data_IF_312865733928
#
_entry.id   IF_312865733928
#
_cell.length_a   1.000
_cell.length_b   1.000
_cell.length_c   1.000
_cell.angle_alpha   90.00
_cell.angle_beta   90.00
_cell.angle_gamma   90.00
#
_symmetry.space_group_name_H-M   'P 1'
#
loop_
_entity.id
_entity.type
_entity.pdbx_description
1 polymer ?
#
# COMPACT_ATOMS: atom_id res chain seq x y z
N UNK A 1 -9.19 -6.77 -21.73
CA UNK A 1 -10.25 -7.20 -20.70
C UNK A 1 -11.48 -7.20 -21.61
N UNK A 2 -12.22 -8.31 -20.99
CA UNK A 2 -13.24 -9.03 -21.86
C UNK A 2 -14.73 -8.14 -21.00
N UNK A 3 -15.13 -7.49 -21.99
CA UNK A 3 -16.49 -7.07 -21.62
C UNK A 3 -18.05 -7.73 -22.08
N UNK A 4 -18.97 -8.41 -21.29
CA UNK A 4 -19.83 -9.25 -21.41
C UNK A 4 -21.12 -8.40 -20.97
N UNK A 5 -21.65 -8.78 -22.02
CA UNK A 5 -23.12 -8.06 -22.74
C UNK A 5 -24.00 -9.31 -22.91
N UNK A 6 -24.96 -9.43 -22.52
CA UNK A 6 -26.17 -10.30 -22.66
C UNK A 6 -27.26 -9.64 -23.58
N UNK A 7 -27.61 -10.61 -24.89
CA UNK A 7 -28.35 -10.18 -25.52
C UNK A 7 -30.07 -11.33 -25.50
N UNK A 8 -30.82 -10.74 -24.77
CA UNK A 8 -32.29 -11.72 -24.82
C UNK A 8 -33.18 -10.78 -25.75
N UNK A 9 -34.09 -12.51 -26.06
CA UNK A 9 -34.98 -12.55 -27.11
C UNK A 9 -36.57 -12.87 -26.00
N UNK A 10 -37.37 -12.24 -25.59
CA UNK A 10 -38.99 -12.94 -25.23
C UNK A 10 -40.07 -12.43 -26.47
N UNK A 11 -40.47 -13.71 -26.28
CA UNK A 11 -41.47 -14.35 -27.28
C UNK A 11 -42.64 -14.54 -26.09
N UNK A 12 -44.19 -12.87 -26.57
CA UNK A 12 -45.01 -12.81 -25.59
C UNK A 12 -45.84 -13.84 -26.04
N UNK A 13 -45.88 -15.64 -26.47
CA UNK A 13 -46.97 -16.18 -26.85
C UNK A 13 -47.53 -16.79 -25.96
N UNK A 14 -47.48 -16.76 -24.80
CA UNK A 14 -48.44 -17.25 -23.98
C UNK A 14 -48.98 -16.25 -22.88
N UNK A 15 -50.47 -15.87 -23.37
CA UNK A 15 -51.78 -15.36 -23.11
C UNK A 15 -52.63 -15.54 -23.71
N UNK A 16 -53.42 -17.47 -23.75
CA UNK A 16 -54.47 -18.03 -23.75
C UNK A 16 -55.69 -17.94 -24.39
N UNK A 17 -56.28 -18.69 -25.32
CA UNK A 17 -57.35 -19.31 -25.08
C UNK A 17 -57.76 -20.29 -25.64
N UNK A 18 -58.82 -21.66 -25.51
CA UNK A 18 -58.92 -22.84 -26.28
C UNK A 18 -60.19 -22.34 -27.92
N UNK A 19 -60.21 -23.18 -28.40
CA UNK A 19 -60.61 -23.15 -29.71
C UNK A 19 -59.77 -22.18 -31.08
N UNK A 20 -59.17 -23.00 -31.85
CA UNK A 20 -59.43 -23.59 -33.47
C UNK A 20 -59.19 -22.41 -34.34
N UNK A 21 -57.89 -22.57 -35.12
CA UNK A 21 -57.97 -21.43 -36.25
C UNK A 21 -58.18 -20.36 -36.54
N UNK A 22 -56.66 -19.60 -37.52
CA UNK A 22 -56.43 -18.05 -37.36
C UNK A 22 -55.93 -17.94 -36.28
N UNK A 23 -54.76 -17.83 -35.99
CA UNK A 23 -53.25 -16.38 -35.88
C UNK A 23 -52.51 -17.10 -37.16
N UNK A 24 -52.66 -15.91 -38.35
CA UNK A 24 -51.49 -16.21 -39.19
C UNK A 24 -49.99 -16.76 -39.00
N UNK A 25 -49.59 -18.20 -39.72
CA UNK A 25 -48.32 -18.72 -40.23
C UNK A 25 -48.35 -18.24 -41.51
N UNK A 26 -47.82 -16.42 -41.83
CA UNK A 26 -47.86 -15.86 -42.82
C UNK A 26 -46.65 -14.94 -42.29
N UNK A 27 -45.45 -16.12 -43.13
CA UNK A 27 -44.69 -16.26 -44.37
C UNK A 27 -43.90 -17.92 -44.12
N UNK A 28 -43.59 -18.03 -45.36
CA UNK A 28 -43.15 -19.17 -45.29
C UNK A 28 -41.46 -18.67 -44.84
N UNK A 29 -41.10 -18.43 -44.21
CA UNK A 29 -39.81 -18.41 -43.61
C UNK A 29 -38.99 -18.92 -43.10
N UNK A 30 -38.21 -19.33 -43.67
CA UNK A 30 -37.08 -20.31 -43.41
C UNK A 30 -35.91 -19.98 -42.49
N UNK A 31 -36.21 -18.85 -41.69
CA UNK A 31 -35.26 -17.92 -41.23
C UNK A 31 -35.35 -16.52 -40.60
N UNK A 32 -34.81 -16.60 -39.38
CA UNK A 32 -34.61 -15.03 -38.87
C UNK A 32 -33.52 -14.44 -38.73
N UNK A 33 -32.94 -13.19 -39.07
CA UNK A 33 -31.82 -13.10 -38.74
C UNK A 33 -31.56 -11.70 -37.73
N UNK A 34 -30.57 -11.77 -37.08
CA UNK A 34 -30.06 -10.49 -36.40
C UNK A 34 -28.77 -10.13 -37.17
N UNK A 35 -28.52 -8.80 -36.92
CA UNK A 35 -27.25 -8.83 -37.61
C UNK A 35 -26.21 -8.39 -36.92
N UNK A 36 -25.22 -8.22 -36.41
CA UNK A 36 -24.65 -7.22 -35.60
C UNK A 36 -23.29 -6.57 -35.91
N UNK A 37 -23.17 -5.74 -35.52
CA UNK A 37 -21.81 -4.80 -35.89
C UNK A 37 -21.17 -4.44 -34.75
N UNK A 38 -19.78 -4.70 -34.67
CA UNK A 38 -18.52 -3.79 -33.49
C UNK A 38 -18.20 -2.38 -33.97
N UNK A 39 -17.97 -1.32 -33.61
CA UNK A 39 -17.19 -0.26 -34.08
C UNK A 39 -16.19 -0.28 -33.19
N UNK A 40 -14.91 -0.07 -33.57
CA UNK A 40 -13.87 1.12 -32.34
C UNK A 40 -13.62 2.02 -32.81
N UNK A 41 -13.31 3.04 -31.75
CA UNK A 41 -13.38 4.41 -31.94
C UNK A 41 -11.68 4.76 -32.73
N UNK A 42 -10.71 3.40 -32.62
CA UNK A 42 -9.76 3.37 -33.68
C UNK A 42 -9.88 3.37 -35.01
N UNK A 43 -10.95 3.01 -35.76
CA UNK A 43 -11.59 2.55 -36.84
C UNK A 43 -11.37 1.39 -36.96
N UNK A 44 -11.37 0.10 -36.20
CA UNK A 44 -11.67 -0.97 -36.03
C UNK A 44 -12.82 -1.46 -36.34
N UNK A 45 -13.29 -2.73 -37.00
CA UNK A 45 -14.84 -2.82 -37.16
C UNK A 45 -15.19 -4.54 -37.59
N UNK A 46 -15.93 -4.76 -37.34
CA UNK A 46 -15.91 -6.29 -36.98
C UNK A 46 -17.77 -6.33 -37.26
N UNK A 47 -18.18 -7.18 -38.51
CA UNK A 47 -19.53 -7.39 -39.40
C UNK A 47 -20.13 -8.65 -38.95
N UNK A 48 -19.11 -9.86 -38.40
CA UNK A 48 -19.08 -10.83 -38.60
C UNK A 48 -20.57 -12.09 -38.29
N UNK A 49 -20.78 -11.21 -36.28
CA UNK A 49 -21.72 -11.36 -35.93
C UNK A 49 -23.31 -11.87 -36.17
N UNK A 50 -23.84 -12.91 -35.98
CA UNK A 50 -25.26 -13.11 -36.42
C UNK A 50 -25.62 -14.24 -35.28
N UNK A 51 -27.24 -13.60 -35.28
CA UNK A 51 -27.88 -14.36 -34.53
C UNK A 51 -29.17 -15.02 -35.78
N UNK A 52 -29.05 -16.64 -35.61
CA UNK A 52 -30.24 -16.67 -36.52
C UNK A 52 -31.46 -17.59 -35.66
N UNK A 53 -32.18 -17.58 -36.54
CA UNK A 53 -33.35 -18.83 -35.59
C UNK A 53 -33.86 -19.44 -37.40
N UNK A 54 -33.85 -20.77 -36.65
CA UNK A 54 -34.02 -21.54 -37.83
C UNK A 54 -35.16 -22.95 -37.30
N UNK A 55 -35.71 -23.10 -38.05
CA UNK A 55 -36.71 -24.56 -37.80
C UNK A 55 -36.43 -25.45 -36.99
N UNK A 56 -34.85 -26.10 -37.75
CA UNK A 56 -33.97 -26.88 -36.98
C UNK A 56 -33.07 -26.54 -36.18
N UNK A 57 -32.87 -25.39 -35.91
CA UNK A 57 -31.93 -24.89 -34.80
C UNK A 57 -32.21 -25.12 -33.55
N UNK A 58 -31.22 -25.53 -32.70
CA UNK A 58 -31.61 -26.13 -30.86
C UNK A 58 -31.31 -25.38 -30.27
N UNK A 59 -30.81 -24.84 -29.00
CA UNK A 59 -29.60 -24.53 -27.76
C UNK A 59 -28.78 -25.70 -27.73
N UNK A 60 -28.27 -26.90 -28.09
CA UNK A 60 -27.16 -27.50 -28.36
C UNK A 60 -26.33 -27.32 -30.00
N UNK A 61 -25.11 -27.76 -29.57
CA UNK A 61 -24.27 -27.86 -30.88
C UNK A 61 -24.81 -28.58 -32.28
N UNK A 62 -25.21 -27.57 -33.11
CA UNK A 62 -25.69 -28.10 -34.30
C UNK A 62 -25.32 -27.53 -35.60
N UNK A 63 -25.44 -27.51 -36.52
CA UNK A 63 -24.84 -27.37 -38.40
C UNK A 63 -25.03 -26.09 -38.63
N UNK A 64 -25.55 -25.10 -37.61
CA UNK A 64 -25.93 -23.85 -37.75
C UNK A 64 -25.56 -23.04 -37.19
N UNK A 65 -24.56 -23.47 -36.27
CA UNK A 65 -23.31 -22.80 -35.31
C UNK A 65 -22.18 -22.31 -35.95
N UNK A 66 -21.49 -20.97 -35.78
CA UNK A 66 -20.45 -21.01 -36.68
C UNK A 66 -19.40 -20.52 -35.47
N UNK A 67 -18.03 -21.49 -35.41
CA UNK A 67 -16.81 -21.09 -34.81
C UNK A 67 -16.90 -19.88 -34.99
N UNK A 68 -15.90 -18.98 -34.07
CA UNK A 68 -15.62 -17.26 -34.21
C UNK A 68 -13.88 -17.57 -34.64
N UNK A 69 -12.88 -16.83 -35.75
CA UNK A 69 -12.04 -16.78 -36.22
C UNK A 69 -11.86 -15.85 -35.37
N UNK A 70 -10.51 -15.56 -34.83
CA UNK A 70 -9.73 -14.38 -33.99
C UNK A 70 -9.39 -13.45 -35.29
N UNK A 71 -9.26 -11.82 -35.20
CA UNK A 71 -8.73 -11.22 -36.33
C UNK A 71 -7.38 -11.90 -36.59
N UNK A 72 -6.87 -11.35 -38.05
CA UNK A 72 -6.05 -11.80 -38.51
C UNK A 72 -4.05 -10.26 -38.03
N UNK A 73 -5.43 -9.41 -38.04
CA UNK A 73 -4.61 -8.09 -37.72
C UNK A 73 -4.51 -7.68 -35.92
N UNK A 74 -3.67 -7.92 -35.14
CA UNK A 74 -2.85 -7.53 -33.83
C UNK A 74 -3.60 -6.22 -33.50
N UNK A 75 -4.45 -6.52 -32.38
CA UNK A 75 -4.86 -5.42 -31.85
C UNK A 75 -6.12 -4.64 -32.08
N UNK A 76 -6.76 -5.79 -33.29
CA UNK A 76 -8.24 -4.93 -33.65
C UNK A 76 -8.89 -5.69 -32.47
N UNK A 77 -10.14 -4.96 -32.33
CA UNK A 77 -11.23 -6.00 -31.30
C UNK A 77 -11.89 -6.74 -32.24
N UNK A 78 -13.12 -7.85 -31.79
CA UNK A 78 -13.55 -8.78 -32.24
C UNK A 78 -14.79 -8.82 -31.39
N UNK A 79 -16.07 -8.91 -31.79
CA UNK A 79 -16.81 -9.57 -30.49
C UNK A 79 -17.03 -11.52 -31.00
N UNK A 80 -18.24 -11.91 -30.23
CA UNK A 80 -18.23 -13.45 -29.95
C UNK A 80 -19.98 -13.62 -29.43
N UNK A 81 -20.34 -14.64 -29.85
CA UNK A 81 -21.13 -15.14 -28.77
C UNK A 81 -20.60 -16.37 -27.88
N UNK A 82 -20.63 -16.59 -26.77
CA UNK A 82 -20.24 -17.29 -25.96
C UNK A 82 -21.42 -18.58 -25.98
N UNK A 83 -20.99 -20.27 -25.80
CA UNK A 83 -21.82 -20.92 -25.38
C UNK A 83 -20.84 -22.05 -24.47
N UNK A 84 -21.70 -22.35 -23.80
CA UNK A 84 -21.25 -23.95 -22.90
C UNK A 84 -22.21 -25.27 -23.54
N UNK A 85 -22.01 -25.95 -24.47
CA UNK A 85 -22.38 -27.84 -24.72
C UNK A 85 -22.07 -28.67 -23.96
N UNK A 86 -21.47 -28.51 -22.81
CA UNK A 86 -21.42 -29.42 -21.79
C UNK A 86 -19.91 -29.97 -22.07
N UNK A 87 -18.76 -29.17 -23.15
CA UNK A 87 -17.30 -29.64 -22.74
C UNK A 87 -16.33 -28.48 -22.67
N UNK A 88 -17.45 -27.27 -22.29
CA UNK A 88 -16.71 -25.58 -22.45
C UNK A 88 -17.12 -24.88 -22.70
N UNK A 89 -16.76 -23.37 -22.06
CA UNK A 89 -17.23 -22.57 -23.48
C UNK A 89 -16.86 -22.94 -24.92
N UNK A 90 -17.09 -22.32 -25.77
CA UNK A 90 -16.93 -21.78 -27.82
C UNK A 90 -16.87 -20.53 -27.83
N UNK A 91 -16.41 -19.97 -28.72
CA UNK A 91 -16.66 -18.80 -29.29
C UNK A 91 -17.27 -19.00 -30.46
N UNK A 92 -18.04 -18.66 -30.74
CA UNK A 92 -19.00 -18.69 -31.98
C UNK A 92 -19.38 -16.99 -32.56
N UNK A 93 -19.50 -17.02 -33.97
CA UNK A 93 -19.61 -15.66 -34.82
C UNK A 93 -21.12 -15.97 -34.80
N UNK A 94 -21.41 -17.18 -35.03
CA UNK A 94 -23.01 -17.63 -35.24
C UNK A 94 -23.63 -18.56 -34.46
N UNK A 95 -24.46 -17.74 -33.65
CA UNK A 95 -25.73 -18.97 -32.85
C UNK A 95 -26.80 -18.72 -33.47
N UNK A 96 -27.09 -20.29 -33.56
CA UNK A 96 -28.43 -20.15 -34.27
C UNK A 96 -29.54 -20.77 -33.13
N UNK A 97 -30.63 -20.49 -33.37
CA UNK A 97 -31.74 -21.26 -32.47
C UNK A 97 -33.02 -21.27 -32.95
N UNK A 98 -34.18 -21.96 -32.34
CA UNK A 98 -35.24 -22.67 -32.32
C UNK A 98 -35.75 -21.53 -33.63
N UNK A 99 -36.98 -21.37 -34.13
CA UNK A 99 -37.47 -20.19 -34.92
C UNK A 99 -38.90 -19.86 -34.28
N UNK A 100 -39.12 -20.51 -33.17
CA UNK A 100 -39.97 -19.97 -32.40
C UNK A 100 -39.39 -20.72 -30.56
N UNK A 101 -39.38 -19.51 -29.95
CA UNK A 101 -39.04 -19.88 -28.78
C UNK A 101 -39.95 -19.53 -27.97
N UNK A 102 -40.38 -20.68 -27.19
CA UNK A 102 -41.19 -21.23 -26.47
C UNK A 102 -41.13 -20.55 -25.12
N UNK A 103 -39.56 -20.41 -24.57
CA UNK A 103 -39.03 -19.24 -23.49
C UNK A 103 -38.25 -18.22 -23.63
N UNK A 104 -38.06 -17.76 -22.51
CA UNK A 104 -36.93 -16.72 -22.62
C UNK A 104 -35.84 -17.11 -23.31
N UNK A 105 -35.12 -16.65 -24.31
CA UNK A 105 -33.60 -16.79 -24.55
C UNK A 105 -33.04 -15.81 -24.47
N UNK A 106 -31.37 -16.50 -23.99
CA UNK A 106 -30.79 -15.03 -23.36
C UNK A 106 -29.24 -16.00 -24.55
N UNK A 107 -28.39 -14.44 -24.90
CA UNK A 107 -27.06 -15.47 -25.58
C UNK A 107 -25.67 -14.12 -24.85
N UNK A 108 -25.26 -14.67 -24.37
CA UNK A 108 -24.13 -14.05 -24.17
C UNK A 108 -22.96 -14.18 -25.28
N UNK A 109 -22.94 -12.72 -25.45
CA UNK A 109 -21.88 -11.92 -26.37
C UNK A 109 -20.97 -11.27 -25.54
N UNK A 110 -19.16 -11.78 -25.91
CA UNK A 110 -18.41 -10.25 -25.31
C UNK A 110 -17.53 -10.22 -26.23
N UNK A 111 -17.26 -9.09 -25.69
CA UNK A 111 -16.03 -8.20 -26.81
C UNK A 111 -14.63 -7.63 -26.26
N UNK A 112 -13.98 -8.44 -27.10
CA UNK A 112 -12.21 -8.81 -27.16
C UNK A 112 -11.64 -7.44 -27.21
N UNK A 113 -11.29 -6.35 -26.43
CA UNK A 113 -11.04 -5.07 -26.62
C UNK A 113 -9.16 -5.49 -27.03
N UNK A 114 -8.55 -6.45 -27.42
CA UNK A 114 -7.22 -6.63 -28.26
C UNK A 114 -6.46 -5.52 -27.54
N UNK A 115 -6.56 -5.34 -26.24
CA UNK A 115 -5.88 -4.05 -25.97
C UNK A 115 -6.10 -2.75 -25.95
N UNK A 116 -6.76 -2.46 -26.75
CA UNK A 116 -7.40 -1.44 -27.15
C UNK A 116 -8.07 -0.60 -26.16
N UNK A 117 -8.18 0.68 -25.62
CA UNK A 117 -8.40 1.32 -24.47
C UNK A 117 -9.14 2.19 -25.47
N UNK A 118 -10.71 2.18 -25.52
CA UNK A 118 -11.16 3.90 -26.19
C UNK A 118 -13.19 3.30 -26.43
N UNK A 119 -13.46 4.15 -27.13
CA UNK A 119 -15.32 3.33 -27.20
C UNK A 119 -15.23 2.50 -28.45
N UNK A 120 -16.04 1.51 -27.66
CA UNK A 120 -16.93 0.67 -28.77
C UNK A 120 -18.08 0.99 -28.77
N UNK A 121 -18.56 0.70 -29.95
CA UNK A 121 -19.85 1.09 -30.18
C UNK A 121 -20.75 -0.72 -31.02
N UNK A 122 -21.94 -1.29 -30.61
CA UNK A 122 -22.37 -2.31 -31.33
C UNK A 122 -23.76 -1.57 -31.83
N UNK A 123 -23.96 -2.19 -32.85
CA UNK A 123 -24.69 -1.49 -33.86
C UNK A 123 -25.98 -2.70 -34.17
N UNK A 124 -26.81 -2.73 -34.46
CA UNK A 124 -27.87 -4.14 -35.03
C UNK A 124 -28.16 -3.50 -36.29
N UNK A 125 -27.67 -3.90 -37.32
CA UNK A 125 -28.28 -3.28 -38.89
C UNK A 125 -29.04 -3.59 -39.37
N UNK A 126 -29.89 -4.48 -39.27
CA UNK A 126 -30.60 -5.45 -39.79
C UNK A 126 -31.17 -6.58 -39.05
N UNK A 127 -32.88 -6.15 -39.00
CA UNK A 127 -33.68 -7.21 -38.47
C UNK A 127 -34.18 -8.03 -39.88
N UNK A 128 -34.19 -9.25 -40.39
CA UNK A 128 -34.37 -9.55 -41.15
C UNK A 128 -36.26 -10.52 -40.81
N UNK A 129 -36.82 -10.59 -41.07
CA UNK A 129 -37.66 -11.24 -40.59
C UNK A 129 -38.35 -11.58 -38.89
N UNK A 130 -37.83 -10.65 -37.71
CA UNK A 130 -38.21 -10.47 -36.89
C UNK A 130 -39.80 -10.20 -36.32
N UNK A 131 -40.06 -10.71 -35.76
CA UNK A 131 -41.79 -10.35 -35.36
C UNK A 131 -42.03 -9.19 -34.77
N UNK A 132 -42.94 -8.24 -35.14
CA UNK A 132 -43.27 -7.02 -34.18
C UNK A 132 -43.62 -7.61 -32.65
N UNK A 133 -43.83 -8.81 -32.49
CA UNK A 133 -44.35 -9.21 -31.06
C UNK A 133 -43.12 -9.43 -30.32
N UNK A 134 -41.99 -9.61 -30.63
CA UNK A 134 -40.63 -9.79 -30.35
C UNK A 134 -40.52 -8.96 -29.26
N UNK A 135 -39.98 -8.73 -28.22
CA UNK A 135 -39.25 -8.01 -27.36
C UNK A 135 -37.44 -8.37 -27.16
N UNK A 136 -36.86 -7.19 -27.96
CA UNK A 136 -35.30 -7.86 -27.77
C UNK A 136 -34.37 -6.62 -26.81
N UNK A 137 -33.76 -7.12 -26.04
CA UNK A 137 -33.11 -6.51 -25.25
C UNK A 137 -31.27 -7.06 -25.48
N UNK A 138 -30.92 -5.58 -25.42
CA UNK A 138 -29.30 -5.77 -24.84
C UNK A 138 -28.99 -5.23 -23.36
N UNK A 139 -28.58 -5.94 -22.66
CA UNK A 139 -28.21 -5.77 -21.27
C UNK A 139 -26.27 -5.78 -21.44
N UNK A 140 -26.22 -4.55 -20.80
CA UNK A 140 -24.71 -4.36 -20.59
C UNK A 140 -24.10 -5.12 -19.29
N UNK A 141 -23.84 -6.20 -18.38
CA UNK A 141 -23.48 -6.52 -17.83
C UNK A 141 -22.62 -6.23 -16.61
N UNK A 142 -21.41 -5.22 -17.30
CA UNK A 142 -20.42 -4.73 -16.52
C UNK A 142 -20.96 -3.48 -15.98
N UNK A 143 -22.00 -2.62 -16.93
CA UNK A 143 -22.48 -1.10 -17.00
C UNK A 143 -23.88 -1.22 -16.00
N UNK A 144 -24.19 -2.38 -16.27
CA UNK A 144 -25.41 -2.67 -15.70
C UNK A 144 -26.53 -1.65 -16.46
N UNK A 145 -26.29 -1.58 -17.85
CA UNK A 145 -27.33 -1.34 -18.90
C UNK A 145 -28.01 -2.06 -19.48
N UNK A 146 -29.53 -1.38 -19.82
CA UNK A 146 -30.11 -2.07 -20.50
C UNK A 146 -31.31 -1.66 -21.67
N UNK A 147 -30.83 -1.99 -22.87
CA UNK A 147 -31.51 -0.96 -24.07
C UNK A 147 -32.23 -2.08 -24.83
N UNK A 148 -33.96 -1.44 -24.80
CA UNK A 148 -34.35 -1.80 -26.04
C UNK A 148 -34.35 -1.63 -27.52
N UNK A 149 -33.67 -2.78 -28.28
CA UNK A 149 -33.54 -2.49 -29.55
C UNK A 149 -34.35 -2.53 -30.30
N UNK A 150 -35.55 -2.36 -30.07
CA UNK A 150 -36.96 -1.59 -31.37
C UNK A 150 -37.27 -0.31 -30.90
N UNK A 151 -36.02 0.29 -30.05
CA UNK A 151 -36.04 1.77 -29.48
C UNK A 151 -35.33 2.57 -30.10
N UNK A 152 -33.67 1.68 -29.90
CA UNK A 152 -32.62 2.43 -30.28
C UNK A 152 -32.30 1.89 -32.00
N UNK A 153 -30.81 2.06 -32.32
CA UNK A 153 -30.27 1.10 -33.43
C UNK A 153 -28.68 0.75 -32.74
N UNK A 154 -28.50 1.54 -31.91
CA UNK A 154 -26.96 1.13 -31.56
C UNK A 154 -26.58 1.21 -29.78
N UNK A 155 -25.66 0.57 -29.80
CA UNK A 155 -25.19 0.81 -28.12
C UNK A 155 -23.22 1.11 -27.79
N UNK A 156 -23.41 2.18 -26.94
CA UNK A 156 -21.71 2.70 -26.43
C UNK A 156 -21.15 2.47 -25.80
N UNK A 157 -20.10 2.25 -25.19
CA UNK A 157 -19.36 1.54 -24.07
C UNK A 157 -17.85 1.54 -24.56
N UNK A 158 -16.98 2.19 -22.72
CA UNK A 158 -16.15 2.95 -23.10
C UNK A 158 -14.97 1.47 -21.97
N UNK A 159 -13.84 0.84 -22.77
CA UNK A 159 -12.93 0.24 -21.91
C UNK A 159 -12.21 0.87 -21.58
N UNK A 160 -11.31 0.98 -20.01
CA UNK A 160 -10.25 1.71 -19.54
C UNK A 160 -9.16 0.64 -19.18
N UNK A 161 -8.11 1.10 -19.51
CA UNK A 161 -6.78 0.12 -18.72
C UNK A 161 -6.75 1.08 -17.57
N UNK A 162 -7.08 0.65 -16.54
CA UNK A 162 -6.02 0.78 -15.27
C UNK A 162 -4.83 0.14 -14.71
N UNK A 163 -3.63 0.86 -14.83
CA UNK A 163 -2.23 0.05 -14.46
C UNK A 163 -1.94 1.04 -12.92
N UNK A 164 -2.60 -0.44 -11.99
CA UNK A 164 -2.56 -0.24 -10.40
C UNK A 164 -0.87 -0.22 -10.62
N UNK A 165 -0.12 0.30 -10.16
CA UNK A 165 1.57 0.23 -9.51
C UNK A 165 1.22 -0.28 -8.51
N UNK A 166 1.23 -1.65 -7.95
CA UNK A 166 1.66 -2.16 -6.51
C UNK A 166 2.64 -1.38 -5.79
N UNK A 167 2.95 -0.28 -4.98
CA UNK A 167 3.62 0.06 -4.29
C UNK A 167 3.70 -0.51 -2.67
N UNK A 168 4.63 -1.55 -2.64
CA UNK A 168 4.43 -2.20 -1.31
C UNK A 168 5.59 -1.27 -0.41
N UNK A 169 4.50 -0.80 0.77
CA UNK A 169 5.36 0.26 1.36
C UNK A 169 6.83 -0.40 1.87
N UNK A 170 7.45 0.16 2.12
CA UNK A 170 8.60 -0.07 2.58
C UNK A 170 8.90 -0.18 3.96
N UNK A 171 8.53 -1.68 4.51
CA UNK A 171 8.82 -1.55 6.27
C UNK A 171 10.16 -1.79 6.64
N UNK A 172 10.78 -0.72 7.32
CA UNK A 172 12.12 -0.43 8.09
C UNK A 172 11.88 -1.53 9.00
N UNK A 173 13.22 -1.75 9.49
CA UNK A 173 13.15 -2.68 10.88
C UNK A 173 14.55 -2.41 12.03
N UNK A 174 13.99 -2.31 13.29
CA UNK A 174 15.45 -2.93 14.01
C UNK A 174 14.78 -3.49 14.83
N UNK A 175 15.92 -4.21 15.37
CA UNK A 175 16.34 -4.91 16.77
C UNK A 175 16.30 -4.31 18.48
N UNK A 176 15.65 -4.04 18.93
CA UNK A 176 15.94 -3.62 20.22
C UNK A 176 16.43 -4.92 21.92
N UNK A 177 17.59 -4.46 22.02
CA UNK A 177 18.16 -5.41 23.03
C UNK A 177 18.56 -5.13 24.33
N UNK A 178 18.84 -5.99 24.87
CA UNK A 178 19.59 -5.93 26.62
C UNK A 178 18.58 -5.57 27.32
N UNK A 179 19.05 -4.65 28.43
CA UNK A 179 17.62 -4.84 29.49
C UNK A 179 16.47 -3.61 29.30
N UNK A 180 15.19 -3.93 30.25
CA UNK A 180 14.15 -3.15 30.80
C UNK A 180 15.15 -1.60 30.32
N UNK A 181 14.42 -0.55 29.81
CA UNK A 181 14.82 0.85 30.16
C UNK A 181 14.66 1.48 29.10
N UNK A 182 14.49 3.35 28.96
CA UNK A 182 14.38 4.06 27.89
C UNK A 182 15.46 3.68 26.48
N UNK A 183 14.25 3.88 25.69
CA UNK A 183 15.60 3.82 24.53
C UNK A 183 15.87 5.44 23.53
N UNK A 184 16.41 5.96 23.35
CA UNK A 184 16.38 7.29 22.00
C UNK A 184 16.06 6.73 20.47
N UNK A 185 15.15 7.14 19.78
CA UNK A 185 15.04 5.98 18.62
C UNK A 185 14.42 7.55 17.81
N UNK A 186 14.40 6.68 16.37
CA UNK A 186 13.38 7.64 15.49
C UNK A 186 13.14 6.86 14.51
N UNK A 187 12.40 7.49 13.52
CA UNK A 187 11.19 6.53 12.62
C UNK A 187 12.20 7.15 11.24
N UNK A 188 12.42 6.31 10.27
CA UNK A 188 13.17 6.33 9.13
C UNK A 188 12.02 6.31 8.23
N UNK A 189 11.01 7.13 8.23
CA UNK A 189 9.83 6.94 7.60
C UNK A 189 9.17 8.11 7.34
N UNK A 190 8.39 8.47 6.57
CA UNK A 190 7.73 9.70 6.73
C UNK A 190 6.14 9.56 7.51
N UNK A 191 5.44 10.61 8.08
CA UNK A 191 4.52 11.22 8.94
C UNK A 191 4.17 9.93 9.97
N UNK A 192 5.01 9.30 10.47
CA UNK A 192 5.04 8.53 11.46
C UNK A 192 4.62 9.17 12.60
N UNK A 193 3.86 7.85 13.86
CA UNK A 193 2.89 8.04 14.54
C UNK A 193 3.15 6.77 15.50
N UNK A 194 3.06 7.16 16.73
CA UNK A 194 3.00 6.19 17.89
C UNK A 194 2.65 4.69 17.52
N UNK A 195 1.50 4.71 16.48
CA UNK A 195 1.20 3.46 16.17
C UNK A 195 1.95 2.36 15.59
N UNK A 196 3.41 2.96 15.33
CA UNK A 196 4.19 2.45 14.84
C UNK A 196 4.82 1.34 15.60
N UNK A 197 4.69 1.54 17.08
CA UNK A 197 5.37 0.63 18.24
C UNK A 197 4.25 -0.32 18.60
N UNK A 198 2.95 -0.40 18.77
CA UNK A 198 2.08 -0.67 19.38
C UNK A 198 1.44 -1.98 19.37
N UNK A 199 2.12 -3.23 17.93
CA UNK A 199 2.48 -3.97 17.31
C UNK A 199 3.31 -4.93 18.40
N UNK A 200 4.42 -3.81 18.51
CA UNK A 200 6.09 -4.69 19.32
C UNK A 200 6.01 -4.31 20.75
N UNK A 201 5.15 -2.99 21.32
CA UNK A 201 5.81 -3.74 22.23
C UNK A 201 4.47 -2.50 22.86
N UNK A 202 4.26 -2.73 24.11
CA UNK A 202 3.35 -1.74 25.07
C UNK A 202 3.85 -0.40 24.73
N UNK A 203 2.76 0.03 24.87
CA UNK A 203 2.59 1.76 24.92
C UNK A 203 1.50 2.31 26.10
N UNK A 204 2.01 2.67 27.03
CA UNK A 204 1.41 3.58 28.51
C UNK A 204 0.79 4.80 28.50
N UNK A 205 0.14 5.40 28.98
CA UNK A 205 0.02 6.49 29.83
C UNK A 205 -0.69 7.78 28.52
N UNK A 206 -0.59 6.99 27.04
CA UNK A 206 -1.24 8.15 25.81
C UNK A 206 -2.37 6.92 25.53
N UNK A 207 -3.74 7.84 24.85
CA UNK A 207 -4.73 7.21 25.01
C UNK A 207 -4.83 6.28 23.15
N UNK A 208 -5.40 5.46 23.36
CA UNK A 208 -5.51 4.60 22.19
C UNK A 208 -4.48 3.58 22.74
N UNK A 209 -3.76 3.71 23.72
CA UNK A 209 -2.41 2.74 24.02
C UNK A 209 -2.71 1.76 24.79
N UNK A 210 -2.33 0.76 25.21
CA UNK A 210 -2.33 -0.85 25.92
C UNK A 210 -2.90 -0.66 27.81
N UNK A 211 -2.37 0.59 28.17
CA UNK A 211 -2.33 0.87 29.09
C UNK A 211 -2.59 2.21 29.37
N UNK A 212 -3.55 3.65 28.85
CA UNK A 212 -3.86 4.64 29.06
C UNK A 212 -3.73 5.35 30.13
N UNK A 213 -4.41 5.07 31.05
CA UNK A 213 -4.15 5.06 32.87
C UNK A 213 -3.14 5.11 33.42
N UNK A 214 -1.95 4.40 32.82
CA UNK A 214 -0.43 4.45 34.08
C UNK A 214 0.30 5.76 33.29
N UNK A 215 1.57 5.50 34.03
CA UNK A 215 2.29 6.78 33.21
C UNK A 215 2.91 6.68 31.94
N UNK A 216 3.04 7.66 30.84
CA UNK A 216 3.59 7.53 29.71
C UNK A 216 4.74 6.70 29.93
N UNK A 217 4.90 5.65 28.09
CA UNK A 217 6.37 5.08 28.55
C UNK A 217 7.08 5.55 27.05
N UNK A 218 6.04 6.72 26.77
CA UNK A 218 6.75 7.24 25.39
C UNK A 218 6.66 8.92 25.40
N UNK A 219 7.73 9.58 25.20
CA UNK A 219 7.91 10.68 25.26
C UNK A 219 8.30 11.61 24.01
N UNK A 220 8.04 12.58 24.05
CA UNK A 220 8.85 13.56 22.74
C UNK A 220 9.87 14.24 23.41
N UNK A 221 10.92 15.25 22.89
CA UNK A 221 11.43 16.55 23.27
C UNK A 221 11.85 17.43 22.05
N UNK A 222 11.03 18.02 21.93
CA UNK A 222 10.54 19.34 20.70
C UNK A 222 11.40 20.33 20.83
N UNK A 223 11.46 20.85 22.54
CA UNK A 223 12.15 21.98 22.74
C UNK A 223 11.88 22.19 24.34
N UNK A 224 13.59 21.79 24.62
CA UNK A 224 13.92 21.53 26.25
C UNK A 224 14.91 23.21 26.39
N UNK A 225 14.90 23.37 27.51
CA UNK A 225 15.92 24.67 28.63
C UNK A 225 17.31 24.13 28.87
N UNK A 226 17.23 22.70 28.67
CA UNK A 226 18.74 22.09 29.14
C UNK A 226 18.77 21.65 30.90
N UNK A 227 17.15 21.88 31.09
CA UNK A 227 17.07 21.55 32.92
C UNK A 227 16.37 20.45 32.72
N UNK A 228 16.90 19.34 33.92
CA UNK A 228 16.42 17.74 34.00
C UNK A 228 14.92 17.95 34.28
N UNK A 229 14.27 17.34 33.32
CA UNK A 229 12.86 16.54 33.20
C UNK A 229 12.44 17.78 31.94
N UNK A 230 12.99 18.78 31.68
CA UNK A 230 12.19 20.25 30.74
C UNK A 230 12.12 19.77 29.49
N UNK A 231 10.91 19.41 28.59
CA UNK A 231 10.94 19.68 27.54
C UNK A 231 10.40 18.23 26.92
N UNK A 232 10.27 17.15 27.89
CA UNK A 232 9.46 16.03 27.72
C UNK A 232 7.89 16.14 27.41
N UNK A 233 7.47 15.36 26.91
CA UNK A 233 5.71 15.77 26.38
C UNK A 233 5.18 14.14 26.08
N UNK A 234 4.29 13.98 26.40
CA UNK A 234 4.04 12.29 25.66
C UNK A 234 2.82 13.06 24.76
N UNK A 235 2.56 12.64 23.36
CA UNK A 235 1.62 12.94 22.63
C UNK A 235 0.03 12.61 23.48
N UNK A 236 -0.70 13.35 22.81
CA UNK A 236 -2.33 12.92 23.40
C UNK A 236 -3.10 11.52 23.19
N UNK A 237 -2.77 11.22 21.71
CA UNK A 237 -3.20 10.01 21.17
C UNK A 237 -1.80 8.83 20.57
N UNK A 238 -2.14 8.00 20.21
CA UNK A 238 -1.27 7.12 19.39
C UNK A 238 -1.23 7.38 17.44
N UNK A 239 -2.53 8.48 17.47
CA UNK A 239 -2.57 8.74 15.84
C UNK A 239 -1.66 9.88 16.06
N UNK A 240 -1.35 10.66 17.15
CA UNK A 240 -0.63 11.59 16.71
C UNK A 240 1.07 11.78 16.12
N UNK A 241 0.91 12.26 15.14
CA UNK A 241 2.12 12.75 14.13
C UNK A 241 3.17 14.13 14.89
N UNK A 242 4.45 14.19 14.80
CA UNK A 242 5.34 15.10 15.47
C UNK A 242 6.28 15.64 14.21
N UNK A 243 6.11 15.26 12.67
CA UNK A 243 6.84 15.35 12.14
C UNK A 243 8.19 14.86 11.53
N UNK A 244 8.84 14.34 10.32
CA UNK A 244 10.08 14.07 9.99
C UNK A 244 11.54 14.53 10.45
N UNK A 245 12.27 13.40 10.93
CA UNK A 245 13.32 13.87 11.16
C UNK A 245 12.92 14.48 12.87
N UNK A 246 12.39 14.42 13.60
CA UNK A 246 12.04 14.06 15.49
C UNK A 246 12.85 12.73 15.65
N UNK A 247 13.49 12.74 17.24
CA UNK A 247 13.42 11.82 17.51
C UNK A 247 12.72 11.41 18.95
N UNK A 248 12.48 10.24 19.36
CA UNK A 248 11.28 10.07 20.37
C UNK A 248 11.95 9.00 21.93
N UNK A 249 11.72 9.00 22.76
CA UNK A 249 12.28 7.89 24.06
C UNK A 249 10.64 7.38 23.77
N UNK A 250 11.57 5.86 24.33
CA UNK A 250 10.19 4.85 24.33
C UNK A 250 11.07 3.88 25.65
N UNK A 251 10.27 3.68 26.69
CA UNK A 251 10.82 2.60 27.35
C UNK A 251 10.19 0.95 27.00
N UNK A 252 11.30 0.43 27.08
CA UNK A 252 10.87 -1.16 26.94
C UNK A 252 10.78 -1.85 28.40
N UNK A 253 9.78 -2.69 28.33
CA UNK A 253 9.79 -3.27 29.95
C UNK A 253 10.27 -4.50 30.35
N UNK A 254 10.62 -5.07 28.90
CA UNK A 254 11.16 -6.39 29.17
C UNK A 254 10.65 -7.36 30.40
N UNK A 255 9.00 -7.49 29.60
CA UNK A 255 8.07 -8.84 29.86
C UNK A 255 6.95 -8.93 28.98
N UNK A 256 6.53 -9.70 29.89
CA UNK A 256 4.97 -10.38 29.06
C UNK A 256 3.64 -9.79 29.11
N UNK A 257 3.94 -8.54 30.40
CA UNK A 257 2.36 -8.33 31.18
C UNK A 257 1.93 -7.14 30.19
N UNK A 258 0.69 -6.77 30.24
CA UNK A 258 0.18 -5.64 29.70
C UNK A 258 0.48 -5.11 28.16
N UNK A 259 0.62 -6.12 27.68
CA UNK A 259 0.85 -5.98 25.99
C UNK A 259 2.25 -5.49 25.71
N UNK A 260 3.22 -5.92 26.86
CA UNK A 260 4.84 -5.48 25.91
C UNK A 260 4.77 -6.65 26.04
N UNK A 261 6.70 -6.93 25.66
CA UNK A 261 7.22 -7.85 24.96
C UNK A 261 8.66 -8.24 25.85
N UNK A 262 9.12 -9.34 25.57
CA UNK A 262 10.61 -9.74 26.30
C UNK A 262 11.66 -9.14 25.61
N UNK A 263 12.75 -8.83 25.76
CA UNK A 263 13.73 -8.64 24.94
C UNK A 263 14.33 -9.65 24.50
N UNK A 264 15.08 -9.63 23.58
CA UNK A 264 15.21 -8.97 22.32
C UNK A 264 13.44 -8.68 21.56
N UNK A 265 13.15 -7.68 20.93
CA UNK A 265 11.89 -7.79 20.03
C UNK A 265 12.66 -6.49 19.13
N UNK A 266 11.80 -6.92 17.90
CA UNK A 266 11.86 -6.36 16.65
C UNK A 266 10.98 -5.28 16.26
N UNK A 267 11.23 -3.67 16.67
CA UNK A 267 10.28 -3.12 15.95
C UNK A 267 9.85 -2.86 14.31
N UNK A 268 9.10 -2.48 14.19
CA UNK A 268 8.91 -2.08 12.32
C UNK A 268 8.22 -0.93 11.95
N UNK A 269 9.02 0.07 11.06
CA UNK A 269 7.89 1.40 10.94
C UNK A 269 7.46 0.69 9.25
N UNK A 270 6.44 0.67 9.17
CA UNK A 270 5.88 1.11 7.63
C UNK A 270 5.27 2.31 7.10
N UNK A 271 6.21 2.55 6.01
CA UNK A 271 5.93 3.86 5.28
C UNK A 271 6.65 4.26 4.11
N UNK A 272 6.74 5.07 3.91
CA UNK A 272 7.82 5.75 2.67
C UNK A 272 8.83 6.30 2.93
N UNK A 273 10.49 6.38 3.09
CA UNK A 273 11.30 7.04 3.36
C UNK A 273 11.26 8.69 2.26
N UNK A 274 11.69 9.67 3.11
CA UNK A 274 11.20 11.06 2.91
C UNK A 274 12.31 11.04 1.53
N UNK A 275 11.44 11.80 0.40
CA UNK A 275 11.75 11.77 -1.15
C UNK A 275 12.99 13.38 -1.20
N UNK A 276 13.13 14.04 -0.06
CA UNK A 276 14.28 14.94 0.09
C UNK A 276 14.68 15.71 1.43
N UNK A 277 15.26 16.36 1.45
CA UNK A 277 16.03 17.69 2.96
C UNK A 277 14.68 17.16 3.80
N UNK A 278 15.05 16.76 5.14
CA UNK A 278 14.22 17.10 6.21
C UNK A 278 14.37 18.48 6.94
N UNK A 279 13.15 19.17 7.08
CA UNK A 279 13.92 20.43 7.73
C UNK A 279 12.70 20.71 9.34
N UNK A 280 13.53 20.50 10.18
CA UNK A 280 12.82 20.61 11.29
C UNK A 280 12.81 22.03 12.15
N UNK A 281 11.32 22.12 12.92
CA UNK A 281 12.19 23.51 13.12
C UNK A 281 12.28 23.44 14.82
N UNK A 282 12.83 24.44 15.18
CA UNK A 282 13.90 24.45 16.53
C UNK A 282 13.76 25.43 16.93
N UNK A 283 12.79 25.28 18.08
CA UNK A 283 12.74 26.86 18.94
C UNK A 283 13.36 27.05 20.77
N UNK A 284 13.82 25.87 20.90
CA UNK A 284 14.50 26.23 22.68
C UNK A 284 16.02 25.75 22.50
N UNK A 285 16.90 25.78 23.58
CA UNK A 285 18.63 25.30 23.79
C UNK A 285 18.44 24.13 23.06
N UNK A 286 17.72 22.88 23.37
CA UNK A 286 17.89 21.57 22.87
C UNK A 286 16.65 21.04 22.73
N UNK A 287 16.66 20.44 21.52
CA UNK A 287 15.68 19.27 20.55
C UNK A 287 15.98 18.20 20.63
N UNK A 288 15.56 17.18 20.68
CA UNK A 288 15.94 15.53 20.30
C UNK A 288 15.14 15.59 18.57
N UNK A 289 16.23 15.17 18.06
CA UNK A 289 16.64 14.79 16.93
C UNK A 289 16.48 13.44 16.17
N UNK A 290 15.97 12.90 14.92
CA UNK A 290 16.39 11.83 14.62
C UNK A 290 17.14 11.25 13.70
N UNK A 291 17.31 10.49 13.04
CA UNK A 291 17.88 10.07 11.72
C UNK A 291 16.60 9.58 10.91
N UNK A 292 15.70 10.47 10.10
CA UNK A 292 14.63 10.28 9.44
C UNK A 292 15.18 9.44 8.08
N UNK A 293 16.27 8.70 7.64
CA UNK A 293 16.46 7.94 6.24
C UNK A 293 16.39 6.72 6.82
N UNK A 294 16.33 5.82 6.08
CA UNK A 294 16.53 4.58 5.98
C UNK A 294 18.07 3.92 5.62
N UNK A 295 19.23 4.78 5.27
CA UNK A 295 20.59 5.01 5.72
C UNK A 295 20.60 5.54 7.11
N UNK A 296 21.92 5.08 6.75
CA UNK A 296 22.90 6.14 8.07
C UNK A 296 22.88 7.14 7.81
N UNK A 297 23.01 8.28 8.76
CA UNK A 297 22.94 9.54 8.82
C UNK A 297 24.65 10.27 9.22
N UNK A 298 25.32 10.99 8.07
CA UNK A 298 26.75 11.92 8.24
C UNK A 298 25.84 13.11 8.92
N UNK A 299 26.48 12.89 10.33
CA UNK A 299 25.97 13.96 11.14
C UNK A 299 26.60 15.59 10.70
N UNK A 300 28.23 15.65 9.87
CA UNK A 300 28.47 16.79 9.50
C UNK A 300 27.82 17.40 8.21
N UNK A 301 26.40 16.56 7.64
CA UNK A 301 26.07 17.39 6.49
C UNK A 301 24.78 17.96 7.03
N UNK A 302 24.42 17.84 8.35
CA UNK A 302 23.34 18.78 8.82
C UNK A 302 23.82 19.88 9.22
N UNK A 303 22.60 21.02 8.86
CA UNK A 303 23.04 22.65 8.79
C UNK A 303 22.16 23.32 9.38
N UNK A 304 22.10 24.28 10.07
CA UNK A 304 21.20 25.08 10.98
C UNK A 304 20.87 26.08 9.86
N UNK A 305 19.50 27.20 10.19
CA UNK A 305 19.42 28.93 9.72
C UNK A 305 20.28 29.66 10.19
N UNK A 306 20.68 29.62 10.91
CA UNK A 306 21.08 30.75 12.33
C UNK A 306 22.46 31.05 12.28
N UNK A 307 22.53 32.17 12.91
CA UNK A 307 24.33 32.80 12.87
C UNK A 307 24.87 31.97 14.18
N UNK A 308 26.07 31.87 14.89
CA UNK A 308 26.90 31.32 15.42
C UNK A 308 27.22 29.54 15.37
N UNK A 309 27.93 29.56 16.33
CA UNK A 309 27.51 27.63 16.46
C UNK A 309 29.11 27.39 15.51
N UNK A 310 28.73 26.06 15.35
CA UNK A 310 29.48 25.43 14.20
C UNK A 310 29.22 24.83 13.18
N UNK A 311 27.73 25.03 12.89
CA UNK A 311 27.22 24.25 11.42
C UNK A 311 25.59 25.30 11.75
N UNK A 312 25.77 26.25 11.02
CA UNK A 312 24.81 27.61 10.75
C UNK A 312 23.72 27.63 11.80
N UNK A 313 24.44 27.91 12.78
CA UNK A 313 23.78 27.96 14.62
C UNK A 313 23.45 26.91 15.14
N UNK A 314 24.15 25.79 14.95
CA UNK A 314 23.99 24.63 15.69
C UNK A 314 25.41 24.24 16.52
N UNK A 315 25.06 24.13 17.99
CA UNK A 315 26.50 24.32 18.58
C UNK A 315 27.10 22.14 19.06
N UNK A 316 28.65 22.16 19.17
CA UNK A 316 28.84 20.96 19.08
C UNK A 316 29.50 21.01 20.97
N UNK A 317 29.22 19.91 21.75
CA UNK A 317 28.88 18.53 21.14
C UNK A 317 27.44 18.42 20.78
N UNK A 318 27.27 17.00 20.33
CA UNK A 318 25.75 16.75 19.84
C UNK A 318 25.80 15.35 20.50
N UNK A 319 24.64 14.84 21.57
CA UNK A 319 24.69 14.19 22.47
C UNK A 319 24.20 12.58 21.94
N UNK A 320 24.30 12.16 21.55
CA UNK A 320 23.22 10.40 21.34
C UNK A 320 23.68 9.06 22.30
N UNK A 321 22.92 8.67 22.53
CA UNK A 321 22.66 7.10 23.23
C UNK A 321 23.10 5.98 22.21
N UNK A 322 24.45 5.37 23.50
CA UNK A 322 25.41 3.69 22.91
C UNK A 322 25.02 3.09 24.10
N UNK A 323 25.15 1.81 23.95
CA UNK A 323 25.97 1.01 24.25
C UNK A 323 26.03 1.13 26.29
N UNK A 324 26.99 1.77 26.28
CA UNK A 324 28.05 2.24 27.32
C UNK A 324 27.13 3.73 27.62
N UNK A 325 26.05 4.28 27.21
CA UNK A 325 25.78 5.31 27.76
C UNK A 325 25.46 6.92 27.17
N UNK A 326 25.54 8.03 27.72
CA UNK A 326 25.27 9.23 26.69
C UNK A 326 26.53 9.57 26.41
N UNK A 327 27.05 9.02 24.40
CA UNK A 327 27.77 9.92 24.11
C UNK A 327 28.24 10.28 23.51
N UNK A 328 29.54 11.49 23.04
CA UNK A 328 28.95 12.82 22.52
C UNK A 328 29.56 12.94 20.95
N UNK A 329 29.77 13.47 20.24
CA UNK A 329 29.91 13.95 18.78
C UNK A 329 30.23 15.11 18.50
N UNK A 330 31.40 15.83 18.15
CA UNK A 330 31.74 17.12 17.48
C UNK A 330 31.33 16.84 16.26
N UNK A 331 31.11 18.23 15.63
CA UNK A 331 30.67 18.21 14.06
C UNK A 331 32.33 18.33 13.35
N UNK A 332 32.65 18.01 12.53
CA UNK A 332 33.70 17.62 11.81
C UNK A 332 34.63 16.35 11.94
N UNK A 333 33.95 15.52 12.88
CA UNK A 333 34.39 14.52 13.36
C UNK A 333 34.03 13.07 12.46
N UNK A 334 33.60 13.46 11.49
CA UNK A 334 32.54 12.65 10.14
C UNK A 334 31.61 11.23 11.13
N UNK A 335 31.23 11.87 11.66
CA UNK A 335 30.40 10.65 13.01
C UNK A 335 29.05 10.29 12.31
N UNK A 336 28.88 9.18 12.11
CA UNK A 336 27.95 8.66 11.51
C UNK A 336 26.35 7.81 12.45
N UNK A 337 25.83 8.24 12.34
CA UNK A 337 24.48 7.87 13.21
C UNK A 337 23.68 6.94 12.59
N UNK A 338 22.89 5.98 13.27
CA UNK A 338 22.66 4.79 13.19
C UNK A 338 21.06 4.94 12.51
N UNK A 339 20.92 4.42 11.19
CA UNK A 339 19.32 4.29 11.15
C UNK A 339 18.89 3.48 12.66
N UNK A 340 17.36 4.76 12.48
CA UNK A 340 16.78 4.63 13.81
C UNK A 340 16.89 5.51 14.77
N UNK A 341 17.99 5.57 15.22
CA UNK A 341 18.92 6.33 16.05
C UNK A 341 18.13 8.08 16.37
N UNK A 342 18.21 8.06 17.89
CA UNK A 342 17.74 9.82 18.14
C UNK A 342 18.73 10.40 18.52
N UNK A 343 19.73 12.00 18.51
CA UNK A 343 20.30 12.47 18.82
C UNK A 343 20.22 14.19 19.67
N UNK A 344 20.08 14.46 20.52
CA UNK A 344 19.72 15.53 20.98
C UNK A 344 21.00 16.68 20.37
N UNK A 345 20.23 18.08 19.82
CA UNK A 345 21.12 18.84 19.24
C UNK A 345 21.04 20.18 20.28
N UNK A 346 22.06 20.79 20.24
CA UNK A 346 21.97 22.22 21.19
C UNK A 346 22.18 23.15 20.01
N UNK A 347 21.21 24.29 19.67
CA UNK A 347 21.08 25.80 19.17
C UNK A 347 22.21 26.40 19.98
N UNK A 348 22.77 27.26 18.88
CA UNK A 348 23.91 28.35 19.03
C UNK A 348 23.25 29.72 20.04
N UNK A 349 21.69 30.16 19.60
CA UNK A 349 20.79 31.05 19.89
C UNK A 349 19.35 31.11 19.14
N UNK A 350 18.76 31.98 19.76
CA UNK A 350 17.31 32.08 19.08
C UNK A 350 16.76 32.45 17.96
N UNK A 351 18.13 32.85 16.75
CA UNK A 351 18.53 33.36 15.61
C UNK A 351 18.35 31.74 14.83
N UNK A 352 18.83 30.37 15.40
CA UNK A 352 18.47 29.41 14.79
C UNK A 352 17.24 28.58 15.13
N UNK A 353 16.35 28.64 14.09
CA UNK A 353 14.65 28.46 14.22
C UNK A 353 14.50 26.76 13.35
N UNK A 354 15.49 26.87 12.73
CA UNK A 354 15.13 25.67 11.89
C UNK A 354 16.89 24.61 11.62
N UNK A 355 16.18 23.30 11.53
CA UNK A 355 17.47 22.50 11.15
C UNK A 355 17.18 21.48 10.19
N UNK A 356 17.61 21.66 9.16
CA UNK A 356 17.80 20.31 8.09
C UNK A 356 18.76 19.72 7.75
N UNK A 357 18.05 18.33 7.05
CA UNK A 357 18.62 17.01 7.06
C UNK A 357 18.72 16.84 5.90
N UNK A 358 19.76 17.20 5.02
CA UNK A 358 19.59 17.19 3.51
C UNK A 358 19.77 15.26 3.47
N UNK A 359 18.96 15.56 1.88
CA UNK A 359 19.23 13.92 1.20
C UNK A 359 20.37 13.55 1.14
N UNK A 360 21.67 14.32 0.85
CA UNK A 360 23.07 14.20 0.61
C UNK A 360 23.81 13.81 2.29
N UNK A 361 23.75 13.77 3.52
CA UNK A 361 23.42 13.17 4.39
C UNK A 361 23.58 12.14 4.94
N UNK A 362 23.06 10.94 3.68
CA UNK A 362 22.98 9.87 3.49
C UNK A 362 24.16 8.98 3.53
N UNK A 363 24.11 8.06 3.65
CA UNK A 363 25.44 7.10 3.80
C UNK A 363 25.50 5.27 4.23
N UNK A 364 26.07 4.78 3.18
CA UNK A 364 26.09 3.34 3.64
C UNK A 364 27.36 3.30 3.99
N UNK A 365 27.94 4.09 4.60
CA UNK A 365 29.03 4.21 6.29
C UNK A 365 28.65 3.67 7.45
N UNK A 366 29.08 2.34 7.88
CA UNK A 366 29.03 2.01 9.02
C UNK A 366 28.71 2.83 10.28
N UNK A 367 27.56 2.84 11.12
CA UNK A 367 27.39 3.62 12.14
C UNK A 367 28.51 3.32 13.05
N UNK A 368 29.11 4.66 13.70
CA UNK A 368 29.74 5.46 14.38
C UNK A 368 29.25 5.47 15.87
N UNK A 369 27.78 5.62 16.22
CA UNK A 369 26.95 6.53 16.87
C UNK A 369 25.68 6.12 16.75
N UNK A 370 25.22 5.65 18.17
CA UNK A 370 24.01 5.25 17.96
C UNK A 370 23.95 3.63 18.83
N UNK A 371 22.84 3.15 19.42
CA UNK A 371 22.71 1.81 20.15
C UNK A 371 21.46 1.62 20.16
N UNK A 372 21.19 0.44 20.24
CA UNK A 372 19.56 0.09 20.47
C UNK A 372 19.34 -0.87 21.97
N UNK A 373 21.31 -1.35 22.16
CA UNK A 373 21.03 -2.41 23.51
C UNK A 373 21.14 -0.93 24.69
N UNK A 374 20.47 -1.60 25.95
CA UNK A 374 20.88 -0.80 27.13
C UNK A 374 21.52 -1.92 27.85
N UNK A 375 22.51 -2.24 28.25
CA UNK A 375 23.33 -3.44 28.59
C UNK A 375 23.53 -2.29 29.76
N UNK A 376 23.36 -2.96 31.18
CA UNK A 376 23.71 -2.62 32.15
C UNK A 376 24.81 -2.51 32.54
N UNK A 377 25.87 -1.92 32.42
CA UNK A 377 27.61 -2.51 33.29
C UNK A 377 27.25 -2.84 34.26
N UNK A 378 27.87 -4.23 34.28
CA UNK A 378 27.66 -4.99 35.46
C UNK A 378 28.39 -4.08 36.65
N UNK A 379 26.82 -4.30 37.86
CA UNK A 379 27.77 -3.72 38.83
C UNK A 379 28.94 -4.15 39.62
N UNK A 380 29.78 -4.42 39.22
CA UNK A 380 31.05 -5.18 39.72
C UNK A 380 31.65 -4.18 40.52
N UNK A 381 31.64 -4.47 42.09
CA UNK A 381 33.00 -3.63 42.77
C UNK A 381 34.15 -4.01 42.54
N UNK A 382 35.00 -3.59 41.94
CA UNK A 382 36.54 -4.21 42.29
C UNK A 382 37.28 -3.86 43.36
N UNK A 383 37.87 -4.53 43.87
CA UNK A 383 39.62 -4.43 44.65
C UNK A 383 40.15 -4.70 43.99
N UNK A 384 41.61 -3.94 43.79
CA UNK A 384 42.87 -3.69 43.40
C UNK A 384 43.43 -4.68 44.02
N UNK A 385 44.74 -5.94 44.29
CA UNK A 385 45.33 -5.40 45.06
C UNK A 385 46.52 -5.67 44.51
N UNK A 386 47.61 -4.63 45.37
CA UNK A 386 48.98 -4.36 45.02
C UNK A 386 49.84 -5.28 46.16
N UNK A 387 50.36 -5.68 45.63
CA UNK A 387 51.73 -6.35 45.98
C UNK A 387 53.10 -5.38 46.06
N UNK A 388 53.60 -4.32 46.53
CA UNK A 388 54.40 -3.62 46.78
C UNK A 388 56.21 -4.59 47.01
N UNK A 389 57.19 -4.99 46.67
CA UNK A 389 58.18 -5.36 47.06
C UNK A 389 59.13 -4.60 47.02
N UNK A 390 60.38 -4.47 47.97
CA UNK A 390 61.33 -3.88 47.64
C UNK A 390 62.47 -3.17 46.62
N UNK A 391 62.99 -2.63 46.22
CA UNK A 391 63.67 -2.14 44.78
C UNK A 391 62.20 -2.19 44.01
N UNK A 392 60.88 -1.42 43.96
CA UNK A 392 59.50 -1.27 42.83
C UNK A 392 59.23 -2.13 41.76
N UNK A 393 59.36 -3.55 42.47
CA UNK A 393 58.88 -4.85 41.92
C UNK A 393 57.42 -4.80 42.40
N UNK A 394 56.40 -4.70 41.62
CA UNK A 394 54.95 -4.37 41.25
C UNK A 394 54.10 -5.70 40.91
N UNK A 395 53.22 -6.25 41.23
CA UNK A 395 52.88 -7.72 41.45
C UNK A 395 51.20 -6.93 41.28
N UNK A 396 50.84 -6.19 40.06
CA UNK A 396 49.04 -6.27 39.76
C UNK A 396 48.01 -7.11 39.17
N UNK A 397 48.80 -8.62 39.10
CA UNK A 397 48.24 -9.81 38.34
C UNK A 397 46.31 -9.76 39.25
N UNK A 398 46.52 -9.74 40.64
CA UNK A 398 45.34 -10.39 41.56
C UNK A 398 43.98 -9.09 41.07
N UNK A 399 42.99 -9.26 40.45
CA UNK A 399 41.78 -8.43 40.68
C UNK A 399 40.64 -9.66 41.44
N UNK A 400 40.05 -8.92 42.22
CA UNK A 400 38.83 -9.73 42.69
C UNK A 400 37.52 -9.40 42.21
N UNK A 401 36.31 -9.91 41.91
CA UNK A 401 35.15 -9.10 41.22
C UNK A 401 34.10 -9.80 42.06
N UNK A 402 33.26 -8.81 42.32
CA UNK A 402 31.87 -9.36 43.42
C UNK A 402 30.78 -9.05 42.31
N UNK A 403 30.06 -9.83 42.26
CA UNK A 403 28.80 -9.92 41.31
C UNK A 403 27.49 -9.68 42.20
N UNK A 404 26.47 -9.17 41.68
CA UNK A 404 25.60 -9.04 42.62
C UNK A 404 24.38 -10.20 42.37
N UNK A 405 24.96 -11.17 41.49
CA UNK A 405 23.68 -12.47 41.40
C UNK A 405 23.78 -13.30 42.76
N UNK A 406 22.44 -12.82 43.25
CA UNK A 406 21.40 -14.27 44.22
C UNK A 406 20.47 -14.02 43.57
#
# INVERSE_FOLDING_TARGET
MISKINFTVVSLASFVLLHSTLFAQNEDVSFREISLRLDASNGATDYSNKLYFYENGSEGEDAYDGSKLASISPGNPYMYFVQDFGEGEIELVQDARGLYPDTIQTYSLEVEDSEFSGTFTISWLNFKNIPDLWELWLVDTDLDSTINMSDESEYSFTTSRSFQVLIEPVTSQVVITGDAGWRVLSFPVTGASVTQLTDDTAIQGISGGENESADPNFYLNLASDGTAGNGYSAPTDIYTSWGDGYGFLTYFFDNKLAGSSDLPVTINAMGKEPEGDVTLSISNTFTLVGNPFLNNLELDEISGNGSGGTKGGLQSPVYYYDSGGLGTANFGTNTIISTWSGFFLERAGSSTTKLTIPSSAKTDTAATAGSFSKQQSPSFREIELHLEGPNSLTDKSSKLFFHSAA
#
